data_IF_471946567468
#
_entry.id   IF_471946567468
#
_cell.length_a   1.000
_cell.length_b   1.000
_cell.length_c   1.000
_cell.angle_alpha   90.00
_cell.angle_beta   90.00
_cell.angle_gamma   90.00
#
_symmetry.space_group_name_H-M   'P 1'
#
loop_
_entity.id
_entity.type
_entity.pdbx_description
1 polymer ?
#
# COMPACT_ATOMS: atom_id res chain seq x y z
N UNK A 1 -3.21 -18.12 -16.73
CA UNK A 1 -2.40 -17.52 -15.78
C UNK A 1 -0.97 -17.00 -16.26
N UNK A 2 -0.35 -16.64 -15.40
CA UNK A 2 1.33 -16.08 -15.53
C UNK A 2 1.99 -15.92 -13.72
N UNK A 3 3.31 -15.87 -14.12
CA UNK A 3 3.67 -15.09 -13.27
C UNK A 3 4.78 -14.12 -13.21
N UNK A 4 4.57 -13.09 -12.15
CA UNK A 4 4.93 -11.90 -11.94
C UNK A 4 6.75 -12.01 -11.13
N UNK A 5 7.00 -10.93 -11.06
CA UNK A 5 8.08 -11.12 -10.38
C UNK A 5 9.10 -12.30 -9.74
N UNK A 6 9.34 -13.03 -10.92
CA UNK A 6 9.89 -14.46 -10.68
C UNK A 6 11.36 -14.20 -11.04
N UNK A 7 11.80 -12.88 -11.59
CA UNK A 7 13.01 -12.35 -11.43
C UNK A 7 12.89 -10.51 -11.05
N UNK A 8 13.97 -9.99 -10.44
CA UNK A 8 13.83 -8.81 -10.21
C UNK A 8 13.74 -7.70 -11.25
N UNK A 9 14.16 -8.46 -12.16
CA UNK A 9 14.49 -7.59 -13.23
C UNK A 9 12.99 -7.43 -13.78
N UNK A 10 11.91 -8.21 -13.99
CA UNK A 10 10.80 -8.22 -14.72
C UNK A 10 9.80 -7.55 -13.84
N UNK A 11 10.52 -6.61 -12.87
CA UNK A 11 9.58 -5.56 -12.26
C UNK A 11 10.42 -4.35 -11.97
N UNK A 12 9.69 -3.67 -13.04
CA UNK A 12 10.48 -2.14 -13.36
C UNK A 12 9.56 -1.09 -12.45
N UNK A 13 9.96 0.00 -12.10
CA UNK A 13 9.23 0.74 -11.46
C UNK A 13 9.81 2.39 -11.15
N UNK A 14 9.43 3.59 -11.54
CA UNK A 14 9.77 4.52 -12.24
C UNK A 14 8.48 5.63 -11.76
N UNK A 15 9.60 6.71 -10.71
CA UNK A 15 8.48 7.42 -9.86
C UNK A 15 8.53 8.78 -11.14
N UNK A 16 7.40 8.89 -10.56
CA UNK A 16 6.67 10.18 -11.27
C UNK A 16 6.98 11.11 -10.75
N UNK A 17 7.85 12.27 -10.50
CA UNK A 17 7.48 13.30 -9.54
C UNK A 17 6.15 14.43 -9.64
N UNK A 18 5.92 14.76 -8.58
CA UNK A 18 5.08 15.95 -8.26
C UNK A 18 5.08 17.18 -8.95
N UNK A 19 6.80 17.18 -9.23
CA UNK A 19 6.88 18.73 -9.74
C UNK A 19 8.33 18.39 -10.82
N UNK A 20 9.02 19.48 -11.51
CA UNK A 20 9.92 19.54 -11.95
C UNK A 20 11.25 20.40 -10.55
N UNK A 21 12.38 20.03 -11.31
CA UNK A 21 13.03 20.75 -10.00
C UNK A 21 13.84 21.74 -10.52
N UNK A 22 13.73 23.04 -9.90
CA UNK A 22 13.68 24.32 -10.47
C UNK A 22 15.45 24.83 -10.95
N UNK A 23 16.62 23.77 -10.44
CA UNK A 23 17.88 23.77 -10.87
C UNK A 23 18.60 24.61 -10.12
N UNK A 24 18.09 25.36 -8.98
CA UNK A 24 18.85 26.15 -8.22
C UNK A 24 17.65 25.58 -6.87
N UNK A 25 19.02 25.74 -5.25
CA UNK A 25 18.37 25.74 -4.32
C UNK A 25 19.38 25.11 -3.22
N UNK A 26 19.38 24.60 -2.53
CA UNK A 26 20.57 24.39 -1.05
C UNK A 26 20.12 22.31 -0.94
N UNK A 27 18.67 21.84 -1.53
CA UNK A 27 19.08 20.78 -1.90
C UNK A 27 19.24 20.05 -3.20
N UNK A 28 20.03 18.99 -3.43
CA UNK A 28 20.81 18.36 -4.29
C UNK A 28 19.88 17.22 -4.87
N UNK A 29 19.16 17.02 -5.78
CA UNK A 29 17.82 16.16 -6.17
C UNK A 29 18.50 14.62 -6.74
N UNK A 30 19.24 13.96 -6.83
CA UNK A 30 19.42 12.86 -7.10
C UNK A 30 18.60 11.67 -7.54
N UNK A 31 18.45 11.67 -8.50
CA UNK A 31 17.37 10.33 -9.55
C UNK A 31 18.40 9.20 -9.81
N UNK A 32 18.08 8.33 -8.85
CA UNK A 32 18.70 7.06 -9.54
C UNK A 32 17.70 5.64 -9.30
N UNK A 33 18.56 4.98 -10.21
CA UNK A 33 18.15 3.71 -10.09
C UNK A 33 18.99 2.39 -9.04
N UNK A 34 17.83 1.96 -8.92
CA UNK A 34 18.18 0.82 -8.00
C UNK A 34 17.67 -0.35 -7.91
N UNK A 35 18.72 -1.64 -7.64
CA UNK A 35 18.17 -2.98 -8.07
C UNK A 35 18.59 -3.79 -6.93
N UNK A 36 17.13 -4.60 -6.57
CA UNK A 36 17.19 -5.82 -5.40
C UNK A 36 17.60 -5.13 -4.21
N UNK A 37 17.12 -3.75 -3.84
CA UNK A 37 17.93 -3.21 -2.37
C UNK A 37 16.59 -2.16 -2.06
N UNK A 38 16.03 -2.01 -0.77
CA UNK A 38 15.35 -1.22 -0.49
C UNK A 38 15.26 0.10 0.06
N UNK A 39 14.52 1.36 -0.50
CA UNK A 39 14.69 2.50 -0.40
C UNK A 39 15.51 2.56 0.74
N UNK A 40 15.52 2.94 2.03
CA UNK A 40 16.48 2.55 2.94
C UNK A 40 17.53 2.52 3.07
N UNK A 41 17.70 1.15 2.22
CA UNK A 41 19.18 1.16 1.97
C UNK A 41 19.92 1.61 0.86
N UNK A 42 19.26 2.42 -0.06
CA UNK A 42 19.32 3.48 -0.40
C UNK A 42 20.05 4.51 0.02
N UNK A 43 19.19 4.85 0.40
CA UNK A 43 19.13 6.01 1.38
C UNK A 43 20.31 6.09 2.31
N UNK A 44 21.09 5.34 3.17
CA UNK A 44 22.08 5.01 3.90
C UNK A 44 23.58 4.53 3.28
N UNK A 45 23.04 4.11 2.11
CA UNK A 45 24.25 4.32 0.70
C UNK A 45 24.71 5.83 0.21
N UNK A 46 23.48 6.31 -0.30
CA UNK A 46 23.78 7.64 -0.10
C UNK A 46 24.43 8.57 1.06
N UNK A 47 24.26 8.52 2.11
CA UNK A 47 24.05 8.90 3.17
C UNK A 47 25.75 8.95 4.03
N UNK A 48 26.21 7.19 3.51
CA UNK A 48 27.24 7.27 4.09
C UNK A 48 28.41 7.72 2.85
N UNK A 49 28.03 7.56 1.43
CA UNK A 49 29.16 7.89 0.48
C UNK A 49 29.15 10.12 0.73
N UNK A 50 28.48 10.37 1.17
CA UNK A 50 28.46 11.93 0.65
C UNK A 50 28.86 12.44 2.04
N UNK A 51 28.95 11.78 2.77
CA UNK A 51 29.33 12.22 4.51
C UNK A 51 27.92 13.12 5.21
N UNK A 52 26.63 13.06 4.73
CA UNK A 52 25.79 13.61 5.59
C UNK A 52 24.81 12.64 5.97
N UNK A 53 24.22 13.11 6.98
CA UNK A 53 23.58 12.40 8.60
C UNK A 53 21.53 12.07 7.89
N UNK A 54 21.27 10.59 7.71
CA UNK A 54 20.28 10.27 6.68
C UNK A 54 19.08 10.33 7.00
N UNK A 55 18.71 11.11 7.78
CA UNK A 55 17.83 11.77 8.35
C UNK A 55 17.14 13.18 7.85
N UNK A 56 18.40 13.64 7.16
CA UNK A 56 18.60 14.72 6.61
C UNK A 56 18.34 14.73 4.90
N UNK A 57 18.12 13.34 4.34
CA UNK A 57 17.83 12.64 2.74
C UNK A 57 16.59 12.56 3.05
N UNK A 58 15.67 13.26 2.29
CA UNK A 58 14.17 13.11 1.82
C UNK A 58 14.03 12.03 0.51
N UNK A 59 13.15 11.74 0.40
CA UNK A 59 12.06 10.79 -0.72
C UNK A 59 10.63 11.08 -0.41
N UNK A 60 9.76 10.41 -1.48
CA UNK A 60 8.70 10.94 -1.64
C UNK A 60 7.79 9.50 -1.13
N UNK A 61 8.30 8.14 -1.04
CA UNK A 61 8.18 6.89 -0.74
C UNK A 61 8.87 5.98 -1.11
N UNK A 62 8.56 4.86 -0.13
CA UNK A 62 9.62 3.38 -0.26
C UNK A 62 8.89 2.86 -1.91
N UNK A 63 9.76 2.45 -2.33
CA UNK A 63 9.91 1.31 -3.58
C UNK A 63 9.87 0.10 -3.56
N UNK A 64 9.71 -0.43 -3.66
CA UNK A 64 9.51 -2.39 -4.22
C UNK A 64 11.16 -2.46 -4.01
N UNK A 65 11.64 -3.59 -3.32
CA UNK A 65 13.19 -4.33 -3.19
C UNK A 65 13.57 -5.07 -4.22
N UNK A 66 12.66 -6.30 -4.14
CA UNK A 66 12.36 -6.93 -5.65
C UNK A 66 12.33 -6.55 -6.80
N UNK A 67 12.80 -5.56 -7.19
CA UNK A 67 12.40 -4.94 -8.79
C UNK A 67 13.53 -4.12 -8.88
N UNK A 68 13.87 -3.59 -10.25
CA UNK A 68 14.59 -2.13 -10.54
C UNK A 68 13.63 -1.16 -10.62
N UNK A 69 13.81 0.13 -9.93
CA UNK A 69 13.32 1.20 -9.62
C UNK A 69 13.92 2.58 -9.37
N UNK A 70 13.10 2.89 -9.91
CA UNK A 70 13.57 4.51 -10.43
C UNK A 70 12.88 5.86 -9.45
N UNK A 71 14.01 6.76 -8.49
CA UNK A 71 13.31 7.56 -7.51
C UNK A 71 14.13 8.46 -7.34
N UNK A 72 13.37 9.70 -6.69
CA UNK A 72 14.26 11.25 -6.47
C UNK A 72 14.87 10.69 -4.53
N UNK A 73 15.82 11.24 -4.42
CA UNK A 73 16.49 11.17 -3.13
C UNK A 73 16.97 12.81 -2.97
N UNK A 74 16.50 14.02 -2.10
CA UNK A 74 16.89 15.17 -1.95
C UNK A 74 17.73 15.11 -1.12
N UNK A 75 19.28 15.66 -1.16
CA UNK A 75 20.52 15.72 -0.29
C UNK A 75 20.86 17.08 0.14
N UNK A 76 20.87 17.79 1.36
CA UNK A 76 21.16 18.96 1.98
C UNK A 76 22.74 18.92 1.47
N UNK A 77 22.95 19.92 0.22
CA UNK A 77 24.19 19.94 0.39
C UNK A 77 24.67 21.15 -0.53
N UNK A 78 25.35 21.94 -0.15
CA UNK A 78 25.82 23.22 -0.39
C UNK A 78 26.76 23.11 -1.31
N UNK A 79 27.77 22.19 -1.62
CA UNK A 79 28.94 22.42 -2.84
C UNK A 79 28.47 20.97 -3.37
N UNK A 80 28.71 21.22 -4.62
CA UNK A 80 28.88 19.88 -5.48
C UNK A 80 30.21 19.13 -5.70
N UNK A 81 29.45 18.02 -4.76
CA UNK A 81 30.46 16.53 -4.46
C UNK A 81 30.40 15.78 -5.19
N UNK A 82 31.58 15.21 -5.55
CA UNK A 82 31.72 13.79 -6.37
C UNK A 82 30.24 12.75 -6.22
N UNK A 83 28.96 12.76 -7.10
CA UNK A 83 28.05 12.26 -6.71
C UNK A 83 28.17 11.19 -7.48
N UNK A 84 29.35 10.77 -8.59
CA UNK A 84 29.62 9.66 -9.25
C UNK A 84 30.12 8.33 -8.18
N UNK A 85 30.85 8.60 -7.22
CA UNK A 85 31.02 8.24 -5.99
C UNK A 85 29.93 7.01 -5.17
N UNK A 86 28.66 7.24 -5.82
CA UNK A 86 27.38 6.47 -5.19
C UNK A 86 26.98 5.52 -6.60
N UNK A 87 27.48 5.61 -7.25
CA UNK A 87 27.57 4.62 -8.33
C UNK A 87 27.80 3.12 -7.73
N UNK A 88 27.18 1.85 -7.31
CA UNK A 88 27.34 0.92 -7.09
C UNK A 88 26.74 -0.36 -8.03
N UNK A 89 27.11 -1.63 -7.83
CA UNK A 89 26.45 -2.81 -8.78
C UNK A 89 24.83 -2.81 -8.79
N UNK A 90 24.53 -2.25 -7.50
CA UNK A 90 23.14 -2.17 -7.60
C UNK A 90 22.54 -0.68 -7.56
N UNK A 91 23.17 0.78 -7.35
CA UNK A 91 22.49 1.70 -7.59
C UNK A 91 23.30 2.57 -8.52
N UNK A 92 22.60 3.35 -9.10
CA UNK A 92 23.60 4.20 -10.59
C UNK A 92 22.52 5.61 -10.34
N UNK A 93 23.00 6.62 -10.10
CA UNK A 93 22.63 8.25 -10.84
C UNK A 93 22.86 8.35 -11.62
N UNK A 94 21.02 8.23 -11.85
CA UNK A 94 20.88 9.05 -13.42
C UNK A 94 20.66 10.68 -14.03
N UNK A 95 20.43 11.44 -13.19
CA UNK A 95 20.44 12.44 -13.04
C UNK A 95 20.95 13.54 -11.61
N UNK A 96 21.20 14.47 -12.16
CA UNK A 96 21.59 15.53 -10.90
C UNK A 96 21.11 16.60 -11.38
N UNK A 97 19.95 17.09 -10.06
CA UNK A 97 19.55 18.81 -9.77
C UNK A 97 19.57 19.03 -8.77
N UNK A 98 19.08 20.55 -8.97
CA UNK A 98 18.65 21.55 -7.49
C UNK A 98 17.63 22.00 -7.69
N UNK A 99 17.10 21.49 -6.22
CA UNK A 99 15.98 22.27 -5.63
C UNK A 99 15.98 23.09 -4.25
N UNK A 100 14.54 23.74 -3.99
CA UNK A 100 14.74 25.02 -2.86
C UNK A 100 14.52 24.26 -1.48
N UNK A 101 13.18 22.96 -1.74
CA UNK A 101 12.89 22.64 -1.05
C UNK A 101 13.04 20.76 -0.97
N UNK A 102 13.29 20.24 0.85
CA UNK A 102 13.51 18.85 0.77
C UNK A 102 12.70 18.09 0.33
N UNK A 103 12.44 16.80 -0.33
CA UNK A 103 11.42 15.67 -0.51
C UNK A 103 10.77 15.44 0.30
N UNK A 104 9.22 15.20 0.71
CA UNK A 104 8.61 14.65 1.61
C UNK A 104 8.03 13.58 0.96
N UNK A 105 7.06 12.59 1.92
CA UNK A 105 6.62 11.69 1.80
C UNK A 105 5.45 12.11 1.32
N UNK A 106 5.12 11.80 0.32
CA UNK A 106 3.71 12.14 -1.17
C UNK A 106 4.30 12.98 -1.87
N UNK A 107 5.39 13.39 -2.09
CA UNK A 107 6.18 14.31 -2.71
C UNK A 107 6.15 13.73 -4.50
N UNK A 108 4.95 12.71 -4.88
CA UNK A 108 5.22 12.58 -5.46
C UNK A 108 3.83 12.40 -6.78
N UNK A 109 3.82 12.36 -8.03
CA UNK A 109 2.46 12.39 -8.70
C UNK A 109 2.14 10.87 -8.92
N UNK A 110 2.78 9.98 -8.93
CA UNK A 110 2.65 8.54 -9.01
C UNK A 110 3.35 7.41 -9.43
N UNK A 111 3.41 6.53 -10.08
CA UNK A 111 4.81 5.57 -10.34
C UNK A 111 4.07 4.97 -11.79
N UNK A 112 5.21 4.80 -12.65
CA UNK A 112 4.86 4.31 -13.99
C UNK A 112 5.44 2.47 -13.53
N UNK A 113 4.71 1.60 -14.11
CA UNK A 113 5.17 0.46 -13.90
C UNK A 113 5.64 0.16 -15.31
N UNK A 114 6.37 -1.04 -15.54
CA UNK A 114 6.67 -2.23 -16.37
C UNK A 114 7.30 -3.45 -15.99
N UNK A 115 6.29 -4.34 -16.12
CA UNK A 115 5.83 -5.67 -15.35
C UNK A 115 6.00 -6.73 -16.70
N UNK A 116 7.09 -7.75 -16.24
CA UNK A 116 6.97 -8.47 -17.69
C UNK A 116 6.19 -9.67 -16.58
N UNK A 117 5.30 -10.36 -16.88
CA UNK A 117 4.68 -11.49 -17.28
C UNK A 117 5.33 -12.85 -17.78
N UNK A 118 5.63 -13.77 -16.85
CA UNK A 118 5.87 -14.93 -17.57
C UNK A 118 5.31 -16.14 -17.88
N UNK A 119 5.48 -17.42 -18.01
CA UNK A 119 4.99 -18.20 -18.08
C UNK A 119 3.58 -18.40 -18.68
N UNK A 120 2.90 -17.69 -19.44
CA UNK A 120 1.91 -17.43 -19.85
C UNK A 120 1.40 -17.82 -21.18
N UNK A 121 0.77 -18.56 -21.83
CA UNK A 121 0.11 -19.49 -22.66
C UNK A 121 0.15 -18.46 -23.58
N UNK A 122 0.56 -19.03 -24.80
CA UNK A 122 0.73 -17.86 -26.57
C UNK A 122 -0.93 -17.91 -26.87
N UNK A 123 -2.07 -18.40 -26.66
CA UNK A 123 -3.54 -18.03 -26.33
C UNK A 123 -3.93 -16.73 -25.71
N UNK A 124 -3.04 -16.93 -24.02
CA UNK A 124 -3.67 -15.44 -23.63
C UNK A 124 -3.41 -14.39 -24.04
N UNK A 125 -2.53 -13.85 -24.91
CA UNK A 125 -2.05 -12.59 -25.58
C UNK A 125 -3.51 -11.46 -25.82
N UNK A 126 -4.23 -12.26 -26.95
CA UNK A 126 -5.26 -12.42 -27.47
C UNK A 126 -6.42 -11.80 -26.51
N UNK A 127 -7.05 -12.66 -26.04
CA UNK A 127 -7.60 -12.13 -24.40
C UNK A 127 -7.23 -11.29 -23.44
N UNK A 128 -6.38 -11.00 -23.31
CA UNK A 128 -5.30 -9.84 -22.45
C UNK A 128 -5.61 -8.68 -23.31
N UNK A 129 -5.25 -8.53 -23.94
CA UNK A 129 -5.98 -7.07 -25.20
C UNK A 129 -7.03 -6.62 -25.18
N UNK A 130 -8.24 -7.95 -25.29
CA UNK A 130 -9.48 -7.61 -25.12
C UNK A 130 -10.16 -6.89 -23.98
N UNK A 131 -9.57 -7.85 -23.14
CA UNK A 131 -9.63 -7.25 -21.41
C UNK A 131 -8.87 -5.91 -21.25
N UNK A 132 -7.89 -5.69 -22.05
CA UNK A 132 -7.30 -4.01 -21.73
C UNK A 132 -8.33 -3.06 -22.04
N UNK A 133 -8.50 -3.36 -23.42
CA UNK A 133 -9.82 -2.26 -24.21
C UNK A 133 -11.20 -2.45 -23.62
N UNK A 134 -11.43 -3.28 -22.99
CA UNK A 134 -12.98 -2.88 -22.27
C UNK A 134 -12.79 -2.68 -20.78
N UNK A 135 -11.48 -2.32 -20.23
CA UNK A 135 -10.83 -1.69 -19.16
C UNK A 135 -11.10 -0.22 -19.89
N UNK A 136 -10.28 -0.31 -20.42
CA UNK A 136 -9.86 1.04 -21.13
C UNK A 136 -11.03 1.71 -21.23
N UNK A 137 -12.14 1.80 -21.67
CA UNK A 137 -13.44 2.39 -21.50
C UNK A 137 -14.43 2.42 -20.84
N UNK A 138 -14.28 1.10 -19.70
CA UNK A 138 -14.84 0.95 -18.71
C UNK A 138 -14.29 1.66 -17.15
N UNK A 139 -13.32 1.36 -17.00
CA UNK A 139 -12.19 2.05 -16.16
C UNK A 139 -12.24 0.40 -15.10
N UNK A 140 -11.01 0.79 -14.45
CA UNK A 140 -11.02 -0.34 -13.67
C UNK A 140 -11.53 -0.98 -12.64
N UNK A 141 -12.17 -1.03 -11.66
CA UNK A 141 -12.77 -1.20 -10.36
C UNK A 141 -11.49 -1.26 -9.47
N UNK A 142 -11.55 0.09 -8.73
CA UNK A 142 -10.45 0.28 -7.68
C UNK A 142 -10.76 -0.45 -6.10
N UNK A 143 -10.50 -2.08 -6.04
CA UNK A 143 -10.51 -2.66 -4.88
C UNK A 143 -9.38 -2.47 -4.46
N UNK A 144 -9.76 -2.84 -3.14
CA UNK A 144 -8.55 -2.47 -2.53
C UNK A 144 -7.42 -4.37 -2.08
N UNK A 145 -6.47 -4.26 -2.91
CA UNK A 145 -5.71 -5.48 -3.33
C UNK A 145 -5.11 -6.27 -1.82
N UNK A 146 -4.55 -7.72 -1.96
CA UNK A 146 -4.33 -8.37 -0.83
C UNK A 146 -3.41 -7.48 0.03
N UNK A 147 -2.75 -6.77 -0.27
CA UNK A 147 -1.71 -6.09 0.84
C UNK A 147 -2.20 -5.58 1.82
N UNK A 148 -3.32 -4.85 1.71
CA UNK A 148 -4.38 -3.93 2.45
C UNK A 148 -4.38 -5.04 3.58
N UNK A 149 -4.93 -6.09 3.59
CA UNK A 149 -5.48 -7.12 4.48
C UNK A 149 -4.51 -7.89 5.19
N UNK A 150 -2.90 -7.60 5.05
CA UNK A 150 -1.85 -8.38 5.67
C UNK A 150 -1.21 -9.20 4.99
N UNK A 151 0.09 -10.00 5.54
CA UNK A 151 0.69 -11.54 5.09
C UNK A 151 -0.26 -12.62 4.88
N UNK A 152 -0.99 -12.22 5.90
CA UNK A 152 -2.04 -13.54 5.90
C UNK A 152 -3.57 -13.41 5.52
N UNK A 153 -3.81 -11.97 5.33
CA UNK A 153 -5.20 -11.64 4.75
C UNK A 153 -6.51 -11.42 5.97
N UNK A 154 -5.73 -12.07 7.05
CA UNK A 154 -7.08 -11.44 8.51
C UNK A 154 -6.92 -10.58 8.92
N UNK A 155 -5.71 -9.37 8.61
CA UNK A 155 -6.13 -8.09 9.10
C UNK A 155 -7.57 -7.25 9.29
N UNK A 156 -8.59 -7.94 8.06
CA UNK A 156 -9.96 -7.26 8.26
C UNK A 156 -10.63 -7.89 9.80
N UNK A 157 -10.46 -9.43 9.68
CA UNK A 157 -10.84 -10.50 10.96
C UNK A 157 -10.90 -9.49 11.61
N UNK A 158 -9.53 -9.36 12.15
CA UNK A 158 -8.76 -8.97 13.67
C UNK A 158 -9.08 -7.49 14.06
N UNK A 159 -9.74 -6.41 12.47
CA UNK A 159 -9.82 -5.48 13.19
C UNK A 159 -11.78 -5.61 13.33
N UNK A 160 -12.28 -6.30 12.41
CA UNK A 160 -13.48 -6.19 12.94
C UNK A 160 -14.03 -7.02 14.32
N UNK A 161 -13.02 -7.46 14.62
CA UNK A 161 -13.07 -7.98 16.62
C UNK A 161 -13.07 -7.26 17.19
N UNK A 162 -11.88 -6.74 17.03
CA UNK A 162 -11.42 -5.67 18.10
C UNK A 162 -12.35 -4.65 17.72
N UNK A 163 -13.00 -4.26 17.07
CA UNK A 163 -14.26 -3.10 16.92
C UNK A 163 -15.40 -3.53 17.46
N UNK A 164 -15.69 -4.74 17.48
CA UNK A 164 -17.13 -5.58 17.85
C UNK A 164 -16.66 -5.91 19.41
N UNK A 165 -15.62 -5.73 19.87
CA UNK A 165 -14.86 -5.64 21.26
C UNK A 165 -15.21 -7.67 22.07
N UNK A 166 -14.82 -8.45 20.56
CA UNK A 166 -14.70 -9.36 20.36
C UNK A 166 -13.17 -9.86 20.62
N UNK A 167 -12.72 -9.76 22.18
CA UNK A 167 -11.58 -9.91 22.13
C UNK A 167 -10.94 -11.05 22.32
N UNK A 168 -11.82 -12.24 22.54
CA UNK A 168 -11.52 -13.97 22.53
C UNK A 168 -10.80 -13.65 20.58
N UNK A 169 -11.66 -13.47 20.19
CA UNK A 169 -11.71 -13.87 18.72
C UNK A 169 -10.04 -13.01 18.33
N UNK A 170 -10.23 -11.65 18.50
CA UNK A 170 -8.97 -10.86 18.44
C UNK A 170 -7.76 -11.81 18.47
N UNK A 171 -7.43 -12.22 19.76
CA UNK A 171 -6.38 -12.90 20.23
C UNK A 171 -6.00 -13.93 19.60
N UNK A 172 -7.26 -14.88 19.76
CA UNK A 172 -6.51 -15.96 18.61
C UNK A 172 -6.35 -15.80 17.27
N UNK A 173 -6.98 -15.05 16.26
CA UNK A 173 -6.73 -14.59 15.14
C UNK A 173 -5.31 -14.22 15.23
N UNK A 174 -4.68 -13.59 16.28
CA UNK A 174 -3.04 -12.94 16.19
C UNK A 174 -2.65 -14.17 16.69
N UNK A 175 -2.98 -15.12 17.42
CA UNK A 175 -1.88 -16.42 18.21
C UNK A 175 -2.16 -17.65 17.77
N UNK A 176 -3.14 -17.61 17.34
CA UNK A 176 -3.71 -19.57 17.21
C UNK A 176 -3.25 -19.60 15.72
N UNK A 177 -3.05 -21.00 15.61
CA UNK A 177 -2.36 -22.04 14.38
C UNK A 177 -3.62 -21.52 13.06
N UNK A 178 -2.30 -21.22 11.97
CA UNK A 178 -3.61 -21.17 10.80
C UNK A 178 -3.11 -21.86 9.86
N UNK A 179 -4.17 -22.30 8.37
CA UNK A 179 -3.85 -22.88 7.61
C UNK A 179 -2.59 -22.58 6.77
N UNK A 180 -1.46 -23.55 6.21
CA UNK A 180 -0.52 -23.42 5.56
C UNK A 180 -0.03 -22.30 6.27
N UNK A 181 0.40 -22.12 7.66
CA UNK A 181 1.38 -21.17 8.26
C UNK A 181 1.41 -22.45 9.68
N UNK A 182 2.65 -23.08 9.67
CA UNK A 182 3.62 -23.96 10.62
C UNK A 182 4.41 -22.88 11.30
N UNK A 183 3.96 -22.76 13.12
CA UNK A 183 4.70 -22.04 13.83
C UNK A 183 4.43 -22.25 14.82
N UNK A 184 5.67 -22.98 15.92
CA UNK A 184 5.26 -23.88 17.14
C UNK A 184 4.71 -23.17 17.90
N UNK A 185 5.16 -21.90 18.24
CA UNK A 185 4.53 -20.91 19.28
C UNK A 185 2.85 -20.76 19.22
N UNK A 186 2.29 -21.10 17.93
CA UNK A 186 0.75 -20.84 17.63
C UNK A 186 0.30 -22.41 17.96
N UNK A 187 0.51 -23.36 17.79
CA UNK A 187 0.74 -24.58 18.60
C UNK A 187 0.99 -24.80 19.72
N UNK A 188 1.73 -24.01 20.71
CA UNK A 188 2.18 -24.21 21.60
C UNK A 188 0.89 -23.18 22.35
N UNK A 189 0.54 -22.17 21.98
CA UNK A 189 -0.52 -21.57 22.52
C UNK A 189 -2.10 -22.01 22.16
N UNK A 190 -2.24 -22.92 21.59
CA UNK A 190 -3.69 -23.79 20.94
C UNK A 190 -3.67 -24.49 22.65
N UNK A 191 -2.72 -25.23 22.44
CA UNK A 191 -2.60 -26.56 23.73
C UNK A 191 -2.30 -25.81 25.44
N UNK A 192 -2.55 -24.20 25.27
CA UNK A 192 -2.48 -23.01 26.59
C UNK A 192 -1.18 -23.45 27.28
N UNK A 193 -0.46 -23.57 26.23
CA UNK A 193 1.22 -24.06 27.58
C UNK A 193 1.77 -22.33 26.58
N UNK A 194 1.81 -21.18 27.45
CA UNK A 194 2.32 -19.78 26.93
C UNK A 194 3.53 -19.47 27.46
N UNK A 195 4.56 -20.41 28.44
CA UNK A 195 5.28 -20.54 28.44
C UNK A 195 6.18 -20.89 27.13
N UNK A 196 5.65 -22.17 26.29
CA UNK A 196 6.29 -22.99 24.87
C UNK A 196 6.12 -21.73 24.34
N UNK A 197 4.82 -20.91 24.04
CA UNK A 197 4.65 -20.39 23.14
C UNK A 197 5.43 -18.90 22.98
N UNK A 198 6.13 -18.80 24.22
CA UNK A 198 6.84 -17.53 24.21
C UNK A 198 8.15 -17.89 24.13
N UNK A 199 8.91 -18.80 24.51
CA UNK A 199 9.93 -19.29 24.20
C UNK A 199 10.61 -19.62 22.77
N UNK A 200 9.32 -20.20 22.07
CA UNK A 200 9.19 -20.36 20.54
C UNK A 200 9.02 -19.64 19.55
N UNK A 201 8.43 -18.24 20.17
CA UNK A 201 8.58 -17.04 19.14
C UNK A 201 9.74 -16.77 18.21
N UNK A 202 9.45 -16.76 16.78
CA UNK A 202 10.62 -16.17 16.20
C UNK A 202 11.17 -14.92 16.61
N UNK A 203 12.10 -14.47 16.03
CA UNK A 203 12.38 -13.13 16.88
C UNK A 203 11.83 -11.89 15.81
N UNK A 204 11.61 -10.86 15.74
CA UNK A 204 10.96 -9.99 15.70
C UNK A 204 9.35 -9.85 15.71
N UNK A 205 8.78 -10.97 16.09
CA UNK A 205 7.32 -11.10 16.90
C UNK A 205 7.06 -10.04 17.97
N UNK A 206 7.24 -8.84 17.94
CA UNK A 206 7.27 -8.16 18.80
C UNK A 206 5.71 -7.52 19.77
N UNK A 207 5.14 -7.96 18.91
CA UNK A 207 3.16 -7.59 19.38
C UNK A 207 2.70 -8.79 19.87
N UNK A 208 3.36 -10.16 19.40
CA UNK A 208 3.17 -11.64 19.82
C UNK A 208 3.35 -11.56 20.75
N UNK A 209 5.10 -11.26 21.25
CA UNK A 209 5.81 -11.32 22.48
C UNK A 209 4.79 -10.64 23.73
N UNK A 210 4.48 -9.61 23.79
CA UNK A 210 3.64 -8.79 24.20
C UNK A 210 2.23 -8.93 24.58
N UNK A 211 1.96 -9.58 23.61
CA UNK A 211 0.45 -10.46 23.85
C UNK A 211 0.62 -11.25 24.97
N UNK A 212 1.62 -12.46 24.57
CA UNK A 212 1.83 -13.96 25.45
C UNK A 212 2.41 -13.44 27.16
N UNK A 213 3.65 -12.27 26.96
CA UNK A 213 3.34 -11.69 28.18
C UNK A 213 2.21 -11.15 29.07
N UNK A 214 1.64 -10.29 28.55
CA UNK A 214 0.62 -10.14 29.29
C UNK A 214 -0.60 -11.11 29.49
N UNK A 215 -0.61 -12.35 28.72
CA UNK A 215 -1.54 -13.52 29.27
C UNK A 215 -0.64 -13.94 29.94
N UNK A 216 0.63 -14.62 30.10
CA UNK A 216 0.89 -14.91 31.56
C UNK A 216 0.90 -14.20 32.80
N UNK A 217 1.20 -12.89 32.19
CA UNK A 217 1.16 -11.77 34.18
C UNK A 217 -0.11 -11.81 34.24
N UNK A 218 -0.97 -11.66 33.44
CA UNK A 218 -2.83 -11.41 33.95
C UNK A 218 -3.45 -12.40 33.50
N UNK A 219 -3.96 -13.80 33.77
CA UNK A 219 -4.27 -14.99 33.34
C UNK A 219 -5.62 -14.53 33.44
N UNK A 220 -6.42 -14.62 32.06
CA UNK A 220 -7.88 -14.47 32.13
C UNK A 220 -8.24 -12.95 31.84
N UNK A 221 -7.06 -11.89 31.69
CA UNK A 221 -7.42 -10.38 31.31
C UNK A 221 -7.17 -10.20 29.72
N UNK A 222 -7.81 -11.00 29.12
CA UNK A 222 -7.62 -10.79 27.69
C UNK A 222 -7.83 -9.52 27.41
N UNK A 223 -8.33 -8.84 27.73
CA UNK A 223 -8.42 -6.82 27.51
C UNK A 223 -7.04 -6.33 28.14
N UNK A 224 -6.15 -6.84 29.32
CA UNK A 224 -5.00 -6.27 29.75
C UNK A 224 -4.19 -6.58 28.59
N UNK A 225 -4.26 -8.21 27.76
CA UNK A 225 -3.78 -8.59 26.37
C UNK A 225 -3.50 -7.83 25.05
N UNK A 226 -5.09 -7.46 24.74
CA UNK A 226 -5.23 -6.32 23.54
C UNK A 226 -4.32 -5.11 23.81
N UNK A 227 -4.44 -4.68 24.88
CA UNK A 227 -4.22 -2.82 25.19
C UNK A 227 -3.08 -3.28 24.97
N UNK A 228 -2.10 -4.03 24.82
CA UNK A 228 -0.59 -4.80 24.23
C UNK A 228 -0.46 -4.25 22.72
N UNK A 229 -1.30 -4.71 21.96
CA UNK A 229 -1.37 -4.01 20.24
C UNK A 229 -1.35 -2.93 20.30
N UNK A 230 -0.06 -1.97 19.60
CA UNK A 230 0.82 -0.98 19.15
C UNK A 230 -0.29 -0.36 18.40
N UNK A 231 -1.19 0.85 18.71
CA UNK A 231 -1.97 1.50 18.60
C UNK A 231 -1.63 1.91 17.00
N UNK A 232 -0.32 1.90 16.30
CA UNK A 232 -0.36 1.64 14.77
C UNK A 232 -1.05 0.86 14.29
N UNK A 233 -0.75 -0.67 14.81
CA UNK A 233 -1.21 -1.68 13.90
C UNK A 233 -2.49 -1.96 14.33
N UNK A 234 -3.50 -1.54 15.65
CA UNK A 234 -4.45 -1.19 15.38
C UNK A 234 -5.02 -0.55 14.98
N UNK A 235 -4.68 0.40 14.21
CA UNK A 235 -4.98 1.36 13.22
C UNK A 235 -5.68 0.74 11.74
N UNK A 236 -4.56 0.01 11.51
CA UNK A 236 -3.99 -0.81 10.53
C UNK A 236 -4.61 -2.09 10.39
N UNK A 237 -4.90 -2.50 11.23
CA UNK A 237 -6.45 -3.52 11.10
C UNK A 237 -7.97 -2.73 10.78
N UNK A 238 -8.26 -1.53 12.14
CA UNK A 238 -9.54 -1.27 11.54
C UNK A 238 -9.57 -0.58 10.47
N UNK A 239 -8.39 -0.28 9.34
CA UNK A 239 -8.66 0.66 8.07
C UNK A 239 -8.69 -1.05 7.35
N UNK A 240 -8.50 -2.29 7.32
CA UNK A 240 -7.99 -3.24 6.88
C UNK A 240 -9.64 -3.48 6.44
N UNK A 241 -10.18 -3.85 7.63
CA UNK A 241 -11.77 -3.51 7.72
C UNK A 241 -12.73 -2.83 7.12
N UNK A 242 -12.15 -1.30 7.17
CA UNK A 242 -13.19 -0.19 5.91
C UNK A 242 -13.05 -0.72 4.63
N UNK A 243 -11.31 -1.20 4.71
CA UNK A 243 -11.24 -1.64 3.06
C UNK A 243 -11.93 -2.45 2.43
N UNK A 244 -12.43 -3.84 3.31
CA UNK A 244 -13.07 -5.10 2.95
C UNK A 244 -14.33 -4.49 3.09
N UNK A 245 -15.12 -3.93 3.71
CA UNK A 245 -16.46 -3.25 3.61
C UNK A 245 -16.65 -2.31 2.50
N UNK A 246 -15.60 -1.52 2.01
CA UNK A 246 -15.59 -0.96 0.27
C UNK A 246 -15.37 -1.99 -0.28
N UNK A 247 -14.62 -3.18 -0.30
CA UNK A 247 -14.73 -3.82 -1.52
C UNK A 247 -15.77 -4.41 -1.36
N UNK A 248 -17.23 -5.12 -0.66
CA UNK A 248 -18.03 -5.63 -0.88
C UNK A 248 -19.07 -4.81 -1.38
N UNK A 249 -19.00 -3.56 -0.82
CA UNK A 249 -20.31 -2.49 -1.44
C UNK A 249 -19.41 -1.99 -3.20
N UNK A 250 -18.39 -2.37 -3.05
CA UNK A 250 -17.84 -2.25 -4.73
C UNK A 250 -18.36 -3.27 -5.91
N UNK A 251 -18.31 -4.77 -4.74
CA UNK A 251 -18.59 -5.79 -5.31
C UNK A 251 -20.39 -5.78 -5.73
N UNK A 252 -20.60 -5.51 -4.87
CA UNK A 252 -22.48 -5.45 -5.29
C UNK A 252 -22.71 -4.26 -5.85
N UNK A 253 -21.98 -3.16 -6.31
CA UNK A 253 -21.99 -2.50 -7.60
C UNK A 253 -21.99 -3.36 -8.37
N UNK A 254 -20.97 -3.49 -8.77
CA UNK A 254 -20.51 -4.52 -9.99
C UNK A 254 -21.46 -5.54 -10.65
N UNK A 255 -22.64 -6.46 -9.72
CA UNK A 255 -23.21 -7.23 -9.73
C UNK A 255 -24.54 -6.50 -10.15
N UNK A 256 -24.77 -5.41 -9.41
CA UNK A 256 -25.53 -4.55 -9.73
C UNK A 256 -26.10 -3.89 -10.59
N UNK A 257 -24.79 -3.65 -11.56
CA UNK A 257 -24.96 -2.45 -13.15
C UNK A 257 -25.08 -3.11 -13.83
N UNK A 258 -25.99 -2.92 -14.33
CA UNK A 258 -26.68 -3.64 -16.35
C UNK A 258 -25.52 -2.66 -16.98
N UNK A 259 -25.89 -1.62 -17.01
CA UNK A 259 -24.76 -0.44 -17.80
C UNK A 259 -23.53 0.19 -17.39
N UNK A 260 -23.25 -0.45 -16.64
CA UNK A 260 -21.30 0.10 -16.40
C UNK A 260 -21.54 0.12 -14.68
N UNK A 261 -20.76 -0.28 -14.18
CA UNK A 261 -20.39 0.20 -12.59
C UNK A 261 -19.68 1.49 -12.24
N UNK A 262 -19.25 1.95 -13.63
CA UNK A 262 -18.68 3.49 -13.52
C UNK A 262 -19.54 4.70 -13.73
N UNK A 263 -20.73 4.17 -13.90
CA UNK A 263 -22.02 5.32 -14.52
C UNK A 263 -22.47 5.52 -12.79
N UNK A 264 -22.70 6.98 -12.68
CA UNK A 264 -23.36 7.14 -11.39
C UNK A 264 -24.78 6.66 -10.87
N UNK A 265 -25.31 6.20 -9.45
CA UNK A 265 -26.59 6.18 -9.53
C UNK A 265 -26.84 7.59 -8.43
N UNK A 266 -28.03 7.81 -8.76
CA UNK A 266 -29.26 8.76 -8.04
C UNK A 266 -28.56 8.35 -6.58
N UNK A 267 -28.03 10.19 -5.70
CA UNK A 267 -27.55 10.00 -4.43
C UNK A 267 -26.09 9.05 -4.58
N UNK A 268 -25.59 8.93 -5.22
CA UNK A 268 -24.06 8.63 -5.16
C UNK A 268 -23.08 9.82 -4.78
N UNK A 269 -22.03 9.80 -3.99
CA UNK A 269 -21.27 11.03 -4.43
C UNK A 269 -20.11 10.97 -5.45
N UNK A 270 -19.96 11.69 -6.63
CA UNK A 270 -19.08 11.80 -7.42
C UNK A 270 -17.63 12.36 -7.49
N UNK A 271 -16.38 12.26 -7.78
CA UNK A 271 -15.55 13.43 -7.72
C UNK A 271 -14.94 13.48 -9.32
N UNK A 272 -14.67 15.07 -9.50
CA UNK A 272 -13.84 14.97 -10.69
C UNK A 272 -12.70 15.06 -10.74
N UNK A 273 -12.67 14.46 -12.47
CA UNK A 273 -11.54 13.90 -12.52
C UNK A 273 -10.30 14.83 -12.51
N UNK A 274 -9.19 14.57 -11.53
CA UNK A 274 -7.56 15.25 -12.00
C UNK A 274 -8.55 16.54 -10.24
N UNK A 275 -9.47 16.00 -9.94
CA UNK A 275 -9.73 17.58 -8.58
C UNK A 275 -10.09 16.70 -7.42
N UNK A 276 -9.49 17.57 -6.38
CA UNK A 276 -10.25 16.62 -5.01
C UNK A 276 -11.68 17.08 -4.47
N UNK A 277 -12.75 18.02 -5.78
CA UNK A 277 -13.94 18.64 -5.43
C UNK A 277 -14.22 17.34 -5.51
N UNK A 278 -16.01 17.04 -4.76
CA UNK A 278 -16.54 16.42 -4.33
C UNK A 278 -18.07 16.66 -4.59
N UNK A 279 -19.12 15.63 -5.29
CA UNK A 279 -20.41 16.60 -5.02
C UNK A 279 -21.63 15.15 -5.49
N UNK A 280 -22.60 15.48 -4.75
CA UNK A 280 -24.03 14.60 -4.82
C UNK A 280 -24.78 14.61 -6.07
N UNK A 281 -24.72 13.28 -6.45
CA UNK A 281 -25.25 13.04 -7.82
C UNK A 281 -26.73 13.14 -7.61
N UNK A 282 -27.56 14.01 -8.33
CA UNK A 282 -29.05 14.38 -8.67
C UNK A 282 -29.80 13.14 -8.19
N UNK A 283 -30.99 13.48 -7.20
CA UNK A 283 -32.07 12.70 -7.29
C UNK A 283 -33.19 12.90 -7.68
N UNK A 284 -33.24 13.75 -8.87
CA UNK A 284 -34.19 13.98 -10.11
C UNK A 284 -33.18 13.35 -11.02
N UNK A 285 -33.99 13.26 -12.00
CA UNK A 285 -34.04 12.17 -13.10
C UNK A 285 -33.27 12.85 -14.07
N UNK A 286 -33.42 14.35 -14.88
CA UNK A 286 -33.20 15.11 -15.28
C UNK A 286 -31.00 15.04 -14.98
N UNK A 287 -30.69 15.50 -14.29
CA UNK A 287 -29.68 15.98 -13.43
C UNK A 287 -28.67 14.45 -13.06
N UNK A 288 -29.28 13.62 -12.93
CA UNK A 288 -28.79 12.19 -12.36
C UNK A 288 -27.84 11.57 -14.09
N UNK A 289 -29.30 11.83 -14.82
CA UNK A 289 -28.30 11.57 -16.49
C UNK A 289 -27.76 12.33 -16.93
N UNK A 290 -27.81 13.50 -16.48
CA UNK A 290 -26.57 15.15 -16.93
C UNK A 290 -25.53 13.85 -16.05
N UNK A 291 -25.36 13.91 -15.12
CA UNK A 291 -24.17 13.23 -14.05
C UNK A 291 -23.37 11.93 -15.18
N UNK A 292 -24.72 11.29 -15.49
CA UNK A 292 -24.29 10.05 -15.90
C UNK A 292 -23.71 9.82 -17.39
N UNK A 293 -23.79 11.25 -18.32
CA UNK A 293 -23.17 11.74 -19.28
C UNK A 293 -21.86 12.25 -18.91
N UNK A 294 -21.67 13.15 -17.66
CA UNK A 294 -20.26 13.37 -17.35
C UNK A 294 -19.77 12.52 -17.33
N UNK A 295 -20.07 11.25 -16.59
CA UNK A 295 -19.06 9.84 -16.21
C UNK A 295 -18.72 9.39 -17.49
N UNK A 296 -19.90 9.33 -18.53
CA UNK A 296 -19.49 8.51 -19.85
C UNK A 296 -18.31 9.58 -20.70
N UNK A 297 -17.87 10.68 -20.36
CA UNK A 297 -17.36 11.64 -20.91
C UNK A 297 -16.02 11.54 -20.26
N UNK A 298 -15.64 10.91 -18.67
CA UNK A 298 -14.69 10.82 -18.37
C UNK A 298 -14.26 11.98 -17.09
N UNK A 299 -15.22 12.98 -17.24
CA UNK A 299 -14.85 14.15 -16.11
C UNK A 299 -15.25 14.04 -14.79
N UNK A 300 -16.21 12.74 -14.58
CA UNK A 300 -16.63 12.00 -13.39
C UNK A 300 -16.56 11.24 -13.29
N UNK A 301 -16.12 10.46 -11.40
CA UNK A 301 -16.16 9.22 -11.32
C UNK A 301 -16.79 9.00 -10.04
N UNK A 302 -17.50 8.08 -9.27
CA UNK A 302 -18.40 7.69 -9.00
C UNK A 302 -17.21 7.20 -7.29
N UNK A 303 -17.77 7.72 -6.01
CA UNK A 303 -16.97 6.78 -5.09
C UNK A 303 -17.28 6.32 -4.47
N UNK A 304 -16.72 5.45 -3.60
CA UNK A 304 -17.25 4.44 -2.80
C UNK A 304 -17.14 4.67 -1.25
N UNK A 305 -17.90 4.55 -0.24
CA UNK A 305 -18.13 4.66 1.00
C UNK A 305 -16.76 4.24 1.81
N UNK A 306 -15.93 5.36 2.85
CA UNK A 306 -15.31 4.73 3.80
C UNK A 306 -15.68 4.72 5.09
N UNK A 307 -16.32 3.62 5.51
CA UNK A 307 -17.37 3.68 6.69
C UNK A 307 -16.77 4.15 8.19
N UNK A 308 -17.22 4.87 8.70
CA UNK A 308 -16.98 5.31 10.13
C UNK A 308 -17.64 6.28 10.79
N UNK A 309 -17.50 7.03 11.78
CA UNK A 309 -18.31 7.86 12.69
C UNK A 309 -18.64 8.90 11.62
N UNK A 310 -17.80 9.40 10.62
CA UNK A 310 -18.82 10.43 9.93
C UNK A 310 -19.07 10.47 8.82
N UNK A 311 -19.33 9.30 8.93
CA UNK A 311 -20.48 9.18 7.49
C UNK A 311 -21.49 9.42 7.24
#
# INVERSE_FOLDING_TARGET
GGVIRQRWEDFKVTEMPLYTPCGAGEHLYLTIEKSNRTTIQARDHIARTLGVKRELIGFAGFKDKRAITTQTFSVPILTDRDVVSIDAPWIRVLSVSRHKNKIRTGHLAGNQFEIRIREVDKGVLESARQRIEEISVGGLPNFYGPQRFGMHGDGARVGAALLRRQISEALELLLAPREGVEEDYRSAYEAGDIDAARRLLPPGRTTEAALLTSLKTHPGNLRAAARRIPHALRRMYYSAYQAELFNWVLMERLERSKDGYWLPWAGDICQWEGQRSRFHVSMEEAGWLEDQQRARDGEVSPTGPIFGKKM
#
